data_IF_230538793458
#
_entry.id   IF_230538793458
#
_cell.length_a   1.000
_cell.length_b   1.000
_cell.length_c   1.000
_cell.angle_alpha   90.00
_cell.angle_beta   90.00
_cell.angle_gamma   90.00
#
_symmetry.space_group_name_H-M   'P 1'
#
loop_
_entity.id
_entity.type
_entity.pdbx_description
1 polymer ?
#
# COMPACT_ATOMS: atom_id res chain seq x y z
N UNK A 1 3.75 35.07 8.71
CA UNK A 1 4.28 33.79 9.57
C UNK A 1 3.60 33.02 8.64
N UNK A 2 3.71 32.19 7.84
CA UNK A 2 3.11 31.00 7.14
C UNK A 2 2.60 30.22 7.81
N UNK A 3 1.75 29.31 8.06
CA UNK A 3 1.47 28.19 8.72
C UNK A 3 1.84 26.72 7.92
N UNK A 4 2.45 25.96 8.68
CA UNK A 4 3.26 24.94 8.09
C UNK A 4 2.33 23.90 7.86
N UNK A 5 2.56 23.50 6.16
CA UNK A 5 1.20 22.25 6.30
C UNK A 5 1.77 20.74 6.97
N UNK A 6 0.86 20.46 7.19
CA UNK A 6 1.32 18.95 8.26
C UNK A 6 0.42 18.12 6.96
N UNK A 7 1.39 16.94 6.77
CA UNK A 7 1.02 15.91 6.32
C UNK A 7 0.41 14.36 7.19
N UNK A 8 -0.59 13.84 6.96
CA UNK A 8 -0.70 11.94 7.62
C UNK A 8 -0.22 11.35 6.56
N UNK A 9 0.42 10.35 6.35
CA UNK A 9 0.35 8.99 6.27
C UNK A 9 -1.25 8.33 5.98
N UNK A 10 -2.20 7.97 5.08
CA UNK A 10 -3.34 7.13 4.92
C UNK A 10 -2.93 5.40 4.91
N UNK A 11 -2.61 4.91 6.04
CA UNK A 11 -2.44 3.53 6.13
C UNK A 11 -3.16 2.63 5.11
N UNK A 12 -2.45 2.54 4.07
CA UNK A 12 -2.60 1.13 3.68
C UNK A 12 -3.04 0.02 4.14
N UNK A 13 -3.92 -0.20 5.11
CA UNK A 13 -4.28 -1.06 5.63
C UNK A 13 -5.56 -1.12 7.37
N UNK A 14 -6.03 -1.60 6.76
CA UNK A 14 -6.93 -2.36 9.05
C UNK A 14 -6.14 -2.49 9.23
N UNK A 15 -4.99 -1.56 10.09
CA UNK A 15 -4.13 -2.34 10.89
C UNK A 15 -4.49 -2.75 12.46
N UNK A 16 -4.77 -2.87 12.91
CA UNK A 16 -4.55 -3.29 14.26
C UNK A 16 -3.38 -3.94 14.77
N UNK A 17 -2.50 -2.78 14.75
CA UNK A 17 -1.18 -3.77 15.81
C UNK A 17 -1.37 -4.51 16.35
N UNK A 18 -0.68 -5.88 16.55
CA UNK A 18 -0.87 -7.30 17.12
C UNK A 18 -2.05 -7.64 16.79
N UNK A 19 -3.51 -7.24 15.85
CA UNK A 19 -4.06 -8.49 15.35
C UNK A 19 -3.20 -10.19 15.13
N UNK A 20 -4.41 -11.07 15.74
CA UNK A 20 -3.53 -12.66 15.84
C UNK A 20 -4.52 -13.17 14.51
N UNK A 21 -3.89 -14.43 14.60
CA UNK A 21 -4.40 -15.13 13.62
C UNK A 21 -4.37 -16.62 14.13
N UNK A 22 -5.63 -17.46 14.70
CA UNK A 22 -4.90 -19.11 14.98
C UNK A 22 -4.60 -19.88 13.75
N UNK A 23 -3.46 -20.75 14.10
CA UNK A 23 -3.04 -21.58 12.87
C UNK A 23 -2.80 -22.93 13.84
N UNK A 24 -3.42 -23.69 12.93
CA UNK A 24 -3.01 -25.39 13.15
C UNK A 24 -1.75 -25.68 13.62
N UNK A 25 -1.39 -26.12 13.93
CA UNK A 25 0.56 -26.56 13.99
C UNK A 25 0.83 -28.14 14.57
N UNK A 26 1.89 -28.82 13.85
CA UNK A 26 2.45 -30.04 14.34
C UNK A 26 3.89 -29.62 15.23
N UNK A 27 4.04 -29.60 16.58
CA UNK A 27 5.04 -29.77 16.83
C UNK A 27 5.42 -31.95 17.03
N UNK A 28 6.92 -32.08 16.68
CA UNK A 28 7.51 -32.92 16.35
C UNK A 28 9.27 -32.88 16.79
N UNK A 29 10.04 -34.01 16.71
CA UNK A 29 11.66 -34.34 16.46
C UNK A 29 12.34 -33.73 15.90
N UNK A 30 13.04 -32.99 15.38
CA UNK A 30 14.14 -32.08 14.85
C UNK A 30 14.24 -33.20 13.66
N UNK A 31 15.22 -34.11 14.28
CA UNK A 31 15.33 -34.95 13.37
C UNK A 31 14.42 -35.25 11.46
N UNK A 32 13.01 -35.47 12.13
CA UNK A 32 11.82 -35.33 11.38
C UNK A 32 11.87 -34.11 10.64
N UNK A 33 12.34 -33.13 10.79
CA UNK A 33 12.28 -31.96 9.92
C UNK A 33 12.25 -31.66 8.32
N UNK A 34 13.35 -32.43 7.54
CA UNK A 34 12.98 -32.54 6.15
C UNK A 34 12.02 -32.63 5.78
N UNK A 35 11.59 -34.65 6.84
CA UNK A 35 9.78 -35.12 6.17
C UNK A 35 9.14 -34.60 6.02
N UNK A 36 8.78 -33.81 7.03
CA UNK A 36 7.46 -32.63 7.34
C UNK A 36 7.36 -31.13 6.59
N UNK A 37 8.19 -30.98 6.26
CA UNK A 37 8.82 -30.25 5.58
C UNK A 37 7.93 -30.30 3.77
N UNK A 38 8.67 -31.46 3.81
CA UNK A 38 8.29 -32.16 1.95
C UNK A 38 6.98 -32.24 2.26
N UNK A 39 6.52 -32.86 3.08
CA UNK A 39 4.88 -33.49 3.21
C UNK A 39 4.15 -31.90 3.24
N UNK A 40 4.68 -31.00 3.95
CA UNK A 40 3.51 -29.51 3.67
C UNK A 40 3.81 -29.18 2.62
N UNK A 41 5.03 -28.78 2.06
CA UNK A 41 5.34 -28.68 0.34
C UNK A 41 4.27 -29.19 -0.56
N UNK A 42 4.06 -30.51 -0.21
CA UNK A 42 3.18 -31.49 -1.03
C UNK A 42 1.66 -31.12 -0.77
N UNK A 43 1.65 -31.54 0.41
CA UNK A 43 -0.20 -31.59 0.94
C UNK A 43 -0.56 -30.08 1.29
N UNK A 44 0.32 -29.14 1.60
CA UNK A 44 -0.46 -27.67 1.77
C UNK A 44 0.07 -26.96 0.44
N UNK A 45 -0.53 -25.59 0.26
CA UNK A 45 0.00 -24.24 -0.02
C UNK A 45 1.02 -23.84 0.28
N UNK A 46 2.20 -22.71 -0.20
CA UNK A 46 3.08 -22.18 0.24
C UNK A 46 2.22 -21.30 1.22
N UNK A 47 3.13 -20.96 2.38
CA UNK A 47 2.78 -19.62 3.23
C UNK A 47 2.28 -18.53 2.67
N UNK A 48 3.26 -18.16 1.33
CA UNK A 48 3.12 -17.40 0.47
C UNK A 48 1.73 -17.05 -0.12
N UNK A 49 1.45 -18.39 -0.94
CA UNK A 49 -0.15 -18.80 -1.42
C UNK A 49 -0.94 -18.71 -0.83
N UNK A 50 -0.93 -18.70 0.52
CA UNK A 50 -1.84 -19.03 1.58
C UNK A 50 -1.96 -17.15 1.93
N UNK A 51 -1.17 -16.49 1.61
CA UNK A 51 -1.37 -14.72 2.04
C UNK A 51 -0.28 -14.51 3.52
N UNK A 52 0.23 -15.34 3.52
CA UNK A 52 0.88 -15.26 5.19
C UNK A 52 2.77 -15.57 4.84
N UNK A 53 3.42 -15.10 4.15
CA UNK A 53 4.70 -15.20 3.33
C UNK A 53 5.61 -14.37 4.67
N UNK A 54 4.61 -13.20 5.29
CA UNK A 54 5.94 -12.94 6.62
C UNK A 54 6.00 -13.77 7.62
N UNK A 55 5.56 -15.04 7.54
CA UNK A 55 5.79 -15.77 8.88
C UNK A 55 6.75 -17.27 8.19
N UNK A 56 7.37 -17.47 9.29
CA UNK A 56 8.45 -18.56 9.21
C UNK A 56 7.50 -19.69 8.75
N UNK A 57 7.60 -21.00 8.61
CA UNK A 57 7.15 -22.03 8.63
C UNK A 57 6.95 -22.95 9.80
N UNK A 58 8.23 -22.77 10.35
CA UNK A 58 8.86 -23.54 11.51
C UNK A 58 9.64 -22.98 12.45
N UNK A 59 9.55 -23.37 13.79
CA UNK A 59 10.68 -22.48 14.79
C UNK A 59 10.88 -23.62 15.20
N UNK A 60 12.05 -23.41 16.53
CA UNK A 60 12.91 -24.40 17.46
C UNK A 60 10.85 -24.31 18.29
N UNK A 61 10.90 -25.27 19.06
CA UNK A 61 9.97 -25.50 20.32
C UNK A 61 10.96 -26.23 21.36
N UNK A 62 10.36 -25.50 22.29
CA UNK A 62 11.70 -25.53 23.93
C UNK A 62 10.56 -27.02 24.88
N UNK A 63 10.98 -28.09 25.01
CA UNK A 63 10.48 -28.60 25.76
C UNK A 63 10.90 -28.38 27.44
N UNK A 64 9.86 -28.40 28.04
CA UNK A 64 9.75 -28.30 29.86
C UNK A 64 10.97 -29.44 29.89
N UNK A 65 11.86 -29.56 30.33
CA UNK A 65 12.63 -31.11 30.99
C UNK A 65 13.96 -31.40 29.83
N UNK A 66 14.65 -30.38 28.87
CA UNK A 66 16.00 -30.60 28.94
C UNK A 66 16.33 -31.57 27.80
N UNK A 67 14.89 -31.77 26.88
CA UNK A 67 14.58 -33.17 25.68
C UNK A 67 15.66 -33.29 24.53
N UNK A 68 15.39 -34.14 23.78
CA UNK A 68 15.70 -33.62 22.54
C UNK A 68 15.24 -32.55 21.63
N UNK A 69 15.65 -32.01 20.54
CA UNK A 69 15.57 -30.93 19.87
C UNK A 69 14.33 -31.20 19.10
N UNK A 70 13.46 -29.97 19.57
CA UNK A 70 11.81 -30.49 18.83
C UNK A 70 11.45 -29.29 18.07
N UNK A 71 11.08 -29.61 16.80
CA UNK A 71 10.42 -28.00 16.18
C UNK A 71 8.94 -28.18 16.07
N UNK A 72 8.00 -27.01 16.14
CA UNK A 72 6.98 -26.74 15.75
C UNK A 72 6.78 -25.90 14.33
N UNK A 73 6.05 -26.75 13.99
CA UNK A 73 5.65 -25.94 11.95
C UNK A 73 4.25 -25.75 12.04
N UNK A 74 3.99 -24.57 11.20
CA UNK A 74 2.69 -24.22 11.12
C UNK A 74 1.93 -24.79 9.81
N UNK A 75 0.75 -25.75 9.99
CA UNK A 75 0.02 -26.20 8.93
C UNK A 75 -1.01 -25.40 7.91
N UNK A 76 -2.06 -24.84 8.74
CA UNK A 76 -3.36 -23.90 8.08
C UNK A 76 -3.82 -23.74 9.03
N UNK A 77 -4.71 -22.32 8.56
CA UNK A 77 -5.64 -21.80 9.25
C UNK A 77 -6.99 -23.16 9.68
N UNK A 78 -7.05 -23.98 8.46
CA UNK A 78 -8.01 -24.71 8.60
C UNK A 78 -7.80 -26.30 9.01
N UNK A 79 -8.31 -26.76 9.92
CA UNK A 79 -8.55 -28.20 10.65
C UNK A 79 -8.48 -29.44 10.05
N UNK A 80 -9.25 -28.91 8.94
CA UNK A 80 -9.17 -30.11 7.61
C UNK A 80 -7.78 -30.84 6.91
N UNK A 81 -7.06 -29.48 6.86
CA UNK A 81 -6.17 -29.17 6.03
C UNK A 81 -4.69 -29.85 7.05
N UNK A 82 -5.32 -29.87 8.33
CA UNK A 82 -4.81 -30.23 9.66
C UNK A 82 -4.26 -31.70 9.96
N UNK A 83 -6.02 -32.87 9.22
CA UNK A 83 -6.39 -33.87 9.75
C UNK A 83 -5.02 -34.56 8.27
N UNK A 84 -5.67 -34.00 7.22
CA UNK A 84 -4.87 -34.64 5.89
C UNK A 84 -3.54 -34.68 6.06
N UNK A 85 -2.70 -33.67 6.45
CA UNK A 85 -1.04 -33.68 6.55
C UNK A 85 -0.60 -34.72 7.67
N UNK A 86 -1.69 -34.89 8.84
CA UNK A 86 -1.49 -36.14 9.90
C UNK A 86 -1.69 -37.48 8.84
N UNK A 87 -2.47 -37.94 7.99
CA UNK A 87 -2.75 -38.92 7.72
C UNK A 87 -1.36 -39.11 6.36
N UNK A 88 -0.84 -38.13 5.86
CA UNK A 88 0.24 -38.22 5.01
C UNK A 88 1.99 -38.63 6.03
N UNK A 89 1.92 -38.43 7.17
CA UNK A 89 2.52 -38.47 8.31
C UNK A 89 2.61 -39.54 9.59
N UNK A 90 1.70 -40.43 8.93
CA UNK A 90 1.20 -41.87 9.16
C UNK A 90 2.56 -42.26 10.46
N UNK A 91 3.54 -42.90 9.35
CA UNK A 91 4.65 -43.41 9.96
C UNK A 91 5.55 -42.23 11.24
N UNK A 92 5.16 -41.16 11.62
CA UNK A 92 5.49 -40.89 12.56
C UNK A 92 4.56 -39.93 13.36
N UNK A 93 3.59 -40.10 13.47
CA UNK A 93 2.06 -39.57 14.01
C UNK A 93 2.18 -39.91 15.62
N UNK A 94 2.92 -40.84 16.27
CA UNK A 94 3.26 -40.98 17.48
C UNK A 94 3.69 -40.20 17.58
N UNK A 95 5.04 -39.32 17.41
CA UNK A 95 5.82 -38.55 17.65
C UNK A 95 5.60 -36.96 17.62
N UNK A 96 4.18 -36.76 16.97
CA UNK A 96 3.63 -35.32 16.23
C UNK A 96 2.80 -34.85 17.97
N UNK A 97 2.62 -34.17 18.00
CA UNK A 97 1.65 -32.97 19.18
C UNK A 97 0.86 -31.99 18.41
N UNK A 98 -0.10 -32.15 18.29
CA UNK A 98 -0.99 -30.74 17.83
C UNK A 98 -1.25 -29.68 18.82
N UNK A 99 -1.18 -28.78 17.79
CA UNK A 99 -1.77 -27.65 19.23
C UNK A 99 -2.04 -26.57 18.01
N UNK A 100 -2.54 -25.94 18.98
CA UNK A 100 -3.10 -23.88 18.02
C UNK A 100 -2.14 -23.02 18.11
N UNK A 101 -1.87 -22.57 17.58
CA UNK A 101 -0.62 -21.32 17.93
C UNK A 101 -1.12 -20.19 17.51
N UNK A 102 -0.98 -18.94 18.17
CA UNK A 102 -1.71 -17.76 17.83
C UNK A 102 -0.46 -17.22 17.09
N UNK A 103 -0.29 -16.55 16.02
CA UNK A 103 0.60 -15.63 15.06
C UNK A 103 0.36 -14.48 14.33
N UNK A 104 1.33 -13.54 14.48
CA UNK A 104 0.85 -12.48 13.26
C UNK A 104 0.02 -12.63 12.58
N UNK A 105 -1.49 -11.80 12.43
CA UNK A 105 -2.29 -11.43 11.05
C UNK A 105 -1.58 -10.98 9.71
N UNK A 106 -0.68 -9.84 9.99
CA UNK A 106 -0.10 -9.21 8.98
C UNK A 106 1.14 -8.98 9.12
N UNK A 107 1.43 -9.06 7.60
CA UNK A 107 3.19 -8.59 7.59
C UNK A 107 3.41 -7.18 8.43
N UNK A 108 4.74 -7.04 8.68
CA UNK A 108 5.14 -5.71 9.28
C UNK A 108 5.43 -4.70 8.79
N UNK A 109 5.02 -3.16 8.73
CA UNK A 109 5.32 -2.42 7.63
C UNK A 109 6.81 -1.90 8.41
N UNK A 110 6.72 -1.67 9.89
CA UNK A 110 8.02 -1.09 10.75
C UNK A 110 8.73 -1.75 11.22
N UNK A 111 10.20 -1.41 11.14
CA UNK A 111 11.10 -2.61 12.56
C UNK A 111 10.54 -2.69 13.73
N UNK A 112 9.76 -1.80 14.33
CA UNK A 112 9.22 -2.07 15.25
C UNK A 112 8.07 -2.88 15.81
N UNK A 113 7.28 -2.97 14.66
CA UNK A 113 5.99 -3.96 14.46
C UNK A 113 6.39 -5.42 14.33
N UNK A 114 7.46 -5.50 13.15
CA UNK A 114 8.67 -6.51 13.16
C UNK A 114 8.80 -7.05 14.57
N UNK A 115 9.94 -6.20 15.45
CA UNK A 115 10.32 -6.61 16.63
C UNK A 115 9.09 -7.23 17.53
N UNK A 116 8.47 -6.77 17.82
CA UNK A 116 6.87 -6.96 18.36
C UNK A 116 6.29 -8.49 17.99
N UNK A 117 5.80 -8.39 16.95
CA UNK A 117 5.06 -10.08 15.92
C UNK A 117 6.40 -11.10 15.78
N UNK A 118 7.73 -10.19 15.88
CA UNK A 118 8.53 -12.04 15.76
C UNK A 118 8.71 -11.97 17.30
N UNK A 119 8.40 -11.54 17.82
CA UNK A 119 8.39 -12.21 19.60
C UNK A 119 7.37 -12.79 19.60
N UNK A 120 5.94 -12.74 19.56
CA UNK A 120 5.02 -13.77 18.83
C UNK A 120 5.05 -15.09 18.33
N UNK A 121 5.90 -15.34 17.18
CA UNK A 121 6.24 -15.99 16.00
C UNK A 121 7.29 -15.71 15.19
N UNK A 122 8.18 -16.49 14.74
CA UNK A 122 9.69 -15.78 13.87
C UNK A 122 8.65 -15.66 12.53
N UNK A 123 9.20 -14.01 12.42
CA UNK A 123 9.06 -13.43 10.79
C UNK A 123 9.92 -13.26 9.46
N UNK A 124 9.45 -13.33 8.91
CA UNK A 124 10.41 -12.17 7.77
C UNK A 124 9.97 -10.75 7.41
N UNK A 125 10.89 -10.13 7.40
CA UNK A 125 11.11 -8.43 7.52
C UNK A 125 11.44 -8.05 6.06
N UNK A 126 10.59 -7.92 5.13
CA UNK A 126 11.03 -7.41 3.94
C UNK A 126 10.25 -5.94 3.61
N UNK A 127 10.99 -5.03 4.19
CA UNK A 127 11.04 -3.47 3.94
C UNK A 127 10.80 -2.94 2.82
N UNK A 128 9.64 -2.24 2.53
CA UNK A 128 9.29 -2.21 1.29
C UNK A 128 10.17 -0.83 1.34
N UNK A 129 10.88 -0.73 0.19
CA UNK A 129 11.74 0.78 -0.50
C UNK A 129 11.15 2.26 -0.20
N UNK A 130 9.78 2.11 -0.20
CA UNK A 130 9.10 3.48 0.34
C UNK A 130 8.63 3.34 1.76
N UNK A 131 8.83 2.49 2.61
CA UNK A 131 8.73 2.51 3.90
C UNK A 131 9.82 3.76 5.03
N UNK A 132 10.63 4.28 4.31
CA UNK A 132 11.51 5.19 4.77
C UNK A 132 10.73 6.20 5.53
N UNK A 133 10.76 6.89 6.82
CA UNK A 133 10.14 7.98 6.93
C UNK A 133 10.51 9.49 6.48
N UNK A 134 9.71 10.49 5.87
CA UNK A 134 9.83 11.28 5.09
C UNK A 134 11.17 12.35 5.71
N UNK A 135 12.00 12.64 4.82
CA UNK A 135 12.66 13.77 6.19
C UNK A 135 12.06 15.10 6.14
N UNK A 136 12.82 15.94 6.56
CA UNK A 136 12.12 17.88 6.49
C UNK A 136 12.01 18.23 5.82
N UNK A 137 13.54 17.73 5.14
CA UNK A 137 13.46 18.27 3.16
C UNK A 137 12.36 18.39 2.20
N UNK A 138 11.83 17.05 2.41
CA UNK A 138 11.27 15.88 1.46
C UNK A 138 9.64 16.74 2.05
N UNK A 139 9.08 16.86 3.52
CA UNK A 139 7.75 17.38 3.96
C UNK A 139 7.98 18.90 3.53
N UNK A 140 8.97 19.61 3.29
CA UNK A 140 9.18 20.53 2.74
C UNK A 140 8.34 21.53 1.26
N UNK A 141 9.07 20.35 0.67
CA UNK A 141 8.60 20.18 -0.61
C UNK A 141 7.74 20.07 -0.78
N UNK A 142 7.03 18.94 -0.36
CA UNK A 142 5.47 18.66 0.22
C UNK A 142 4.46 19.59 0.40
N UNK A 143 5.45 20.83 1.33
CA UNK A 143 3.85 21.40 1.71
C UNK A 143 4.55 22.67 0.32
N UNK A 144 5.59 23.15 -0.58
CA UNK A 144 5.38 24.14 -1.12
C UNK A 144 4.19 23.94 -2.67
N UNK A 145 4.88 22.43 -2.97
CA UNK A 145 4.02 22.06 -3.99
C UNK A 145 2.10 22.19 -3.78
N UNK A 146 2.14 21.58 -2.41
CA UNK A 146 0.48 21.68 -2.21
C UNK A 146 0.12 22.72 -1.91
N UNK A 147 0.58 24.05 -1.51
CA UNK A 147 0.92 25.55 -1.76
C UNK A 147 0.44 26.05 -3.16
N UNK A 148 1.65 25.37 -4.09
CA UNK A 148 1.26 26.09 -5.31
C UNK A 148 0.11 25.66 -6.13
N UNK A 149 -0.79 24.26 -5.59
CA UNK A 149 -1.80 23.84 -6.19
C UNK A 149 -3.14 24.37 -5.84
N UNK A 150 -3.00 24.41 -4.51
CA UNK A 150 -4.18 25.68 -3.50
C UNK A 150 -4.43 27.01 -3.67
N UNK A 151 -2.84 27.21 -4.28
CA UNK A 151 -3.12 28.73 -4.79
C UNK A 151 -3.37 28.92 -6.38
N UNK A 152 -3.05 28.05 -7.22
CA UNK A 152 -3.88 27.89 -8.19
C UNK A 152 -5.57 27.74 -8.33
N UNK A 153 -5.81 26.72 -7.33
CA UNK A 153 -7.02 26.60 -7.17
C UNK A 153 -7.86 27.52 -6.45
N UNK A 154 -7.58 28.45 -5.63
CA UNK A 154 -8.27 29.80 -5.42
C UNK A 154 -8.11 30.70 -6.41
N UNK A 155 -7.30 31.19 -6.98
CA UNK A 155 -7.11 31.91 -8.29
C UNK A 155 -8.14 31.62 -9.22
N UNK A 156 -8.44 30.09 -9.37
CA UNK A 156 -9.48 29.58 -10.39
C UNK A 156 -10.60 29.93 -9.88
N UNK A 157 -10.81 30.04 -8.44
CA UNK A 157 -12.32 30.21 -8.24
C UNK A 157 -13.05 31.83 -8.68
N UNK A 158 -14.27 32.08 -9.16
CA UNK A 158 -14.99 32.92 -9.22
C UNK A 158 -15.40 33.30 -8.02
N UNK A 159 -15.69 35.08 -7.93
CA UNK A 159 -15.73 36.00 -6.69
C UNK A 159 -17.35 35.56 -6.00
N UNK A 160 -18.16 34.46 -6.88
CA UNK A 160 -19.44 34.35 -6.74
C UNK A 160 -19.43 32.48 -5.93
N UNK A 161 -18.30 32.05 -5.89
CA UNK A 161 -18.09 30.47 -5.52
C UNK A 161 -17.61 30.94 -4.09
N UNK A 162 -18.21 30.39 -3.10
CA UNK A 162 -18.45 29.98 -1.37
C UNK A 162 -17.18 29.42 -1.49
N UNK A 163 -17.12 28.35 -2.07
CA UNK A 163 -15.60 27.52 -1.73
C UNK A 163 -14.77 26.90 -3.06
N UNK A 164 -13.72 27.00 -3.25
CA UNK A 164 -13.03 26.82 -4.15
C UNK A 164 -12.37 25.21 -4.51
N UNK A 165 -12.72 24.38 -3.38
CA UNK A 165 -12.48 22.93 -3.83
C UNK A 165 -13.82 22.59 -4.44
N UNK A 166 -14.98 23.04 -3.97
CA UNK A 166 -16.17 22.68 -4.94
C UNK A 166 -16.36 22.61 -6.03
N UNK A 167 -15.62 24.06 -6.81
CA UNK A 167 -15.63 24.28 -7.72
C UNK A 167 -14.81 22.86 -8.67
N UNK A 168 -13.76 22.42 -7.89
CA UNK A 168 -12.99 21.38 -8.51
C UNK A 168 -13.34 20.05 -8.57
N UNK A 169 -14.57 20.00 -8.01
CA UNK A 169 -15.65 18.63 -8.52
C UNK A 169 -16.13 18.80 -8.98
N UNK A 170 -15.91 17.86 -10.08
CA UNK A 170 -17.52 16.77 -11.09
C UNK A 170 -18.34 16.62 -10.03
N UNK A 171 -19.43 17.50 -10.15
CA UNK A 171 -20.58 17.56 -9.54
C UNK A 171 -21.76 16.10 -9.52
N UNK A 172 -21.30 15.43 -10.89
CA UNK A 172 -22.18 13.77 -11.23
C UNK A 172 -20.89 12.40 -11.16
N UNK A 173 -19.75 12.60 -11.00
CA UNK A 173 -18.48 11.85 -10.85
C UNK A 173 -18.47 12.08 -9.27
N UNK A 174 -18.18 13.03 -8.71
CA UNK A 174 -17.59 13.38 -7.41
C UNK A 174 -16.15 13.82 -7.14
N UNK A 175 -15.39 13.28 -8.41
CA UNK A 175 -13.86 13.34 -8.92
C UNK A 175 -13.40 15.00 -9.43
N UNK A 176 -12.31 14.68 -8.88
CA UNK A 176 -11.50 16.74 -9.26
C UNK A 176 -11.25 16.43 -10.88
N UNK A 177 -12.16 17.70 -10.86
CA UNK A 177 -11.87 17.85 -12.51
C UNK A 177 -10.76 19.28 -13.02
N UNK A 178 -10.42 19.57 -12.34
CA UNK A 178 -9.58 20.95 -12.38
C UNK A 178 -8.28 20.98 -12.19
N UNK A 179 -8.08 20.44 -11.30
CA UNK A 179 -6.68 20.71 -10.28
C UNK A 179 -5.90 19.41 -10.29
N UNK A 180 -4.98 19.08 -10.91
CA UNK A 180 -3.38 18.16 -10.61
C UNK A 180 -2.10 18.49 -10.96
N UNK A 181 -1.27 18.50 -10.07
CA UNK A 181 0.54 18.22 -10.14
C UNK A 181 1.04 16.73 -10.35
N UNK A 182 2.10 16.31 -11.22
CA UNK A 182 3.06 15.83 -11.44
C UNK A 182 4.02 16.50 -11.33
N UNK A 183 4.96 15.79 -9.98
CA UNK A 183 6.18 16.56 -9.54
C UNK A 183 6.98 15.65 -9.54
N UNK A 184 8.31 15.69 -10.05
CA UNK A 184 9.57 15.23 -10.18
C UNK A 184 10.08 15.47 -8.93
N UNK A 185 10.34 14.54 -7.18
CA UNK A 185 10.87 15.18 -6.38
C UNK A 185 11.79 15.02 -6.35
N UNK A 186 12.94 14.62 -7.16
CA UNK A 186 14.69 14.69 -6.99
C UNK A 186 15.19 15.75 -7.41
N UNK A 187 14.26 16.23 -8.72
CA UNK A 187 14.36 17.69 -9.35
C UNK A 187 13.81 18.70 -8.80
N UNK A 188 12.89 18.86 -8.09
CA UNK A 188 11.69 19.81 -7.80
C UNK A 188 10.94 20.44 -8.29
N UNK A 189 10.80 19.93 -9.48
CA UNK A 189 10.47 20.27 -11.01
C UNK A 189 8.88 19.65 -11.19
N UNK A 190 8.04 20.42 -11.74
CA UNK A 190 6.42 20.69 -12.25
C UNK A 190 6.94 19.79 -13.46
N UNK A 191 6.54 18.23 -13.57
CA UNK A 191 6.53 17.28 -14.97
C UNK A 191 5.32 17.62 -15.58
N UNK A 192 4.51 17.93 -15.04
CA UNK A 192 2.97 17.99 -15.97
C UNK A 192 1.87 18.80 -14.94
N UNK A 193 0.78 19.33 -15.18
CA UNK A 193 -0.11 19.95 -14.67
C UNK A 193 -1.43 20.13 -15.49
N UNK A 194 -2.56 20.41 -14.65
CA UNK A 194 -3.70 20.20 -15.11
C UNK A 194 -4.57 21.77 -14.20
N UNK A 195 -5.18 22.61 -14.70
CA UNK A 195 -5.65 23.75 -14.01
C UNK A 195 -4.61 24.73 -13.32
N UNK A 196 -3.11 24.58 -13.63
CA UNK A 196 -1.99 25.36 -13.46
C UNK A 196 -1.37 25.71 -14.56
N UNK A 197 -1.44 27.08 -15.13
CA UNK A 197 -1.35 27.57 -16.43
C UNK A 197 -0.19 26.79 -17.14
N UNK A 198 -0.53 26.40 -17.83
CA UNK A 198 0.22 25.16 -19.29
C UNK A 198 -1.30 24.88 -20.03
N UNK A 199 -0.70 25.35 -21.31
CA UNK A 199 -1.81 25.75 -22.60
C UNK A 199 -1.39 23.90 -23.01
N UNK A 200 -2.08 23.01 -22.02
CA UNK A 200 -1.48 21.98 -23.38
C UNK A 200 -2.81 21.12 -22.90
N UNK A 201 -4.32 21.42 -22.77
CA UNK A 201 -5.59 20.86 -22.62
C UNK A 201 -5.87 20.08 -23.32
N UNK A 202 -6.05 18.89 -22.78
CA UNK A 202 -6.81 17.54 -23.84
C UNK A 202 -8.29 18.01 -24.19
N UNK A 203 -8.26 18.31 -24.98
CA UNK A 203 -9.56 18.50 -25.81
C UNK A 203 -10.69 17.30 -25.93
N UNK A 204 -10.20 16.55 -25.36
CA UNK A 204 -11.00 15.01 -25.40
C UNK A 204 -12.73 15.44 -24.81
N UNK A 205 -13.52 15.52 -25.67
CA UNK A 205 -14.98 15.14 -25.53
C UNK A 205 -15.31 13.99 -24.59
N UNK A 206 -14.37 12.96 -24.19
CA UNK A 206 -14.80 11.44 -23.53
C UNK A 206 -14.97 11.54 -21.72
N UNK A 207 -15.90 11.58 -21.08
CA UNK A 207 -16.12 12.38 -19.52
C UNK A 207 -15.03 11.72 -19.10
N UNK A 208 -14.25 10.16 -19.10
CA UNK A 208 -13.56 9.36 -18.14
C UNK A 208 -12.33 10.57 -18.47
N UNK A 209 -11.89 11.12 -19.68
CA UNK A 209 -11.04 12.37 -19.78
C UNK A 209 -10.60 13.40 -18.93
N UNK A 210 -12.17 14.32 -19.11
CA UNK A 210 -12.87 15.10 -19.38
C UNK A 210 -12.56 15.84 -17.72
N UNK A 211 -13.26 15.16 -16.99
CA UNK A 211 -14.19 15.10 -15.73
C UNK A 211 -13.00 14.43 -14.74
N UNK A 212 -11.97 14.34 -15.29
CA UNK A 212 -10.96 13.91 -14.41
C UNK A 212 -9.43 14.23 -14.51
N UNK A 213 -8.88 15.64 -13.65
CA UNK A 213 -7.40 15.89 -13.79
C UNK A 213 -6.64 14.82 -13.88
N UNK A 214 -6.63 14.23 -12.58
CA UNK A 214 -5.62 12.25 -12.96
C UNK A 214 -5.44 12.22 -14.56
N UNK A 215 -6.22 12.01 -15.04
CA UNK A 215 -6.01 11.49 -16.43
C UNK A 215 -5.61 12.55 -17.39
N UNK A 216 -5.87 13.55 -17.42
CA UNK A 216 -5.43 14.68 -18.09
C UNK A 216 -4.15 14.71 -17.70
N UNK A 217 -3.29 14.43 -16.91
CA UNK A 217 -2.24 14.70 -16.40
C UNK A 217 -1.36 13.79 -16.63
N UNK A 218 -1.93 12.73 -16.40
CA UNK A 218 -1.24 11.43 -17.03
C UNK A 218 -1.02 11.26 -18.55
N UNK A 219 -2.15 12.23 -19.34
CA UNK A 219 -1.99 12.13 -21.07
C UNK A 219 -0.87 13.01 -21.22
N UNK A 220 -0.73 14.23 -20.20
CA UNK A 220 0.06 14.80 -20.88
C UNK A 220 1.60 14.31 -20.51
N UNK A 221 1.82 13.94 -19.49
CA UNK A 221 3.07 13.26 -18.98
C UNK A 221 3.03 11.85 -20.40
N UNK A 222 2.53 11.04 -20.55
CA UNK A 222 2.63 10.06 -21.66
C UNK A 222 3.02 11.12 -22.98
N UNK A 223 2.47 12.47 -23.47
CA UNK A 223 3.37 12.81 -24.54
C UNK A 223 4.36 13.52 -24.38
N UNK A 224 4.85 13.96 -23.77
CA UNK A 224 6.01 14.47 -23.14
C UNK A 224 7.30 13.77 -23.37
N UNK A 225 6.82 12.56 -22.80
CA UNK A 225 8.03 11.22 -22.63
C UNK A 225 8.25 10.49 -24.01
N UNK A 226 6.92 10.83 -24.76
CA UNK A 226 7.10 9.78 -26.44
C UNK A 226 8.77 11.34 -27.19
N UNK A 227 8.74 12.50 -26.84
CA UNK A 227 9.72 13.25 -27.60
C UNK A 227 11.06 13.26 -26.25
N UNK A 228 11.02 12.43 -25.71
CA UNK A 228 12.12 12.95 -24.53
C UNK A 228 12.60 11.44 -24.57
N UNK A 229 13.68 10.84 -24.98
CA UNK A 229 14.12 9.72 -24.73
C UNK A 229 14.54 9.55 -23.48
N UNK A 230 15.13 10.43 -22.65
CA UNK A 230 15.72 10.62 -21.14
C UNK A 230 14.31 10.47 -20.00
N UNK A 231 13.47 10.54 -20.53
CA UNK A 231 12.42 10.88 -19.89
C UNK A 231 12.23 9.44 -19.02
N UNK A 232 11.68 9.39 -17.19
CA UNK A 232 11.63 8.23 -16.62
C UNK A 232 10.42 7.42 -17.39
N UNK A 233 10.33 6.09 -16.59
CA UNK A 233 9.21 5.11 -17.23
C UNK A 233 8.05 5.59 -16.61
N UNK A 234 7.24 6.06 -17.69
CA UNK A 234 5.75 6.76 -16.60
C UNK A 234 5.85 7.41 -16.13
N UNK A 235 5.11 7.06 -14.61
CA UNK A 235 5.28 8.53 -13.40
C UNK A 235 6.17 7.70 -11.87
N UNK A 236 7.50 7.18 -13.15
CA UNK A 236 7.98 6.01 -12.09
C UNK A 236 8.81 7.08 -10.85
N UNK A 237 8.45 7.22 -9.72
CA UNK A 237 9.25 7.64 -8.27
C UNK A 237 8.67 9.34 -8.34
N UNK A 238 7.88 9.52 -9.14
CA UNK A 238 7.03 11.03 -8.99
C UNK A 238 5.73 10.87 -8.04
N UNK A 239 5.37 12.59 -7.39
CA UNK A 239 4.73 12.52 -6.72
C UNK A 239 3.63 13.48 -7.41
N UNK A 240 2.68 13.06 -6.85
CA UNK A 240 0.70 13.61 -7.37
C UNK A 240 0.12 14.01 -6.38
N UNK A 241 -0.30 15.41 -6.65
CA UNK A 241 -1.06 16.20 -5.76
C UNK A 241 -2.11 16.55 -6.07
N UNK A 242 -3.17 16.52 -5.55
CA UNK A 242 -5.02 16.06 -5.73
C UNK A 242 -5.27 17.89 -4.80
N UNK A 243 -6.21 18.05 -4.92
CA UNK A 243 -7.18 18.96 -4.05
C UNK A 243 -8.05 18.04 -3.38
N UNK A 244 -8.12 17.11 -3.68
CA UNK A 244 -9.40 16.48 -3.84
C UNK A 244 -9.09 14.30 -3.50
N UNK A 245 -8.97 13.66 -2.80
CA UNK A 245 -9.17 12.37 -3.05
C UNK A 245 -9.28 11.46 -4.17
N UNK A 246 -8.78 11.44 -4.81
CA UNK A 246 -9.23 10.53 -6.27
C UNK A 246 -10.36 8.86 -6.38
N UNK A 247 -11.47 9.56 -7.38
CA UNK A 247 -12.00 8.64 -7.40
C UNK A 247 -11.24 7.31 -7.68
N UNK A 248 -11.83 6.06 -7.56
CA UNK A 248 -10.91 4.57 -7.98
C UNK A 248 -10.47 4.29 -9.50
N UNK A 249 -11.03 4.78 -10.46
CA UNK A 249 -10.75 4.93 -11.45
C UNK A 249 -9.13 5.53 -12.02
N UNK A 250 -9.14 7.03 -11.12
CA UNK A 250 -7.86 7.76 -11.42
C UNK A 250 -7.06 6.99 -10.05
N UNK A 251 -7.25 6.40 -8.95
CA UNK A 251 -6.40 5.87 -8.09
C UNK A 251 -5.78 4.59 -8.43
N UNK A 252 -6.28 3.61 -9.43
CA UNK A 252 -5.87 2.19 -10.17
C UNK A 252 -5.20 3.44 -11.42
N UNK A 253 -5.40 4.30 -12.63
CA UNK A 253 -4.55 4.90 -13.21
C UNK A 253 -3.34 5.27 -12.80
N UNK A 254 -3.41 5.69 -11.23
CA UNK A 254 -1.69 6.07 -10.58
C UNK A 254 -1.10 4.76 -10.51
N UNK A 255 -1.81 3.84 -9.98
CA UNK A 255 -1.15 2.55 -9.99
C UNK A 255 -0.72 1.80 -11.27
N UNK A 256 -1.16 1.96 -12.47
CA UNK A 256 -0.24 1.85 -13.80
C UNK A 256 0.36 3.14 -14.29
N UNK A 257 0.14 3.91 -14.11
CA UNK A 257 1.40 4.71 -14.11
C UNK A 257 3.05 4.85 -13.30
N UNK A 258 2.81 3.59 -12.45
CA UNK A 258 3.75 3.89 -11.25
C UNK A 258 4.43 4.96 -10.49
N UNK A 259 3.39 5.49 -9.85
CA UNK A 259 3.22 6.62 -9.01
C UNK A 259 3.77 6.48 -7.95
N UNK A 260 5.13 7.48 -7.69
CA UNK A 260 5.67 7.50 -6.38
C UNK A 260 4.94 7.10 -4.89
N UNK A 261 4.08 8.52 -5.24
CA UNK A 261 3.51 9.08 -3.80
C UNK A 261 2.04 10.12 -4.30
N UNK A 262 1.30 9.90 -3.51
CA UNK A 262 -0.01 10.34 -3.79
C UNK A 262 -0.39 11.55 -2.44
N UNK A 263 -0.47 12.74 -3.01
CA UNK A 263 -0.64 13.96 -2.11
C UNK A 263 -2.27 13.96 -2.24
N UNK A 264 -3.02 14.29 -1.20
CA UNK A 264 -4.40 15.41 -1.40
C UNK A 264 -4.20 16.25 -0.11
N UNK A 265 -5.33 17.17 -0.68
CA UNK A 265 -5.91 18.07 0.06
C UNK A 265 -6.94 17.64 1.46
N UNK A 266 -8.31 16.87 0.58
CA UNK A 266 -9.61 17.08 1.20
C UNK A 266 -9.97 15.58 0.96
N UNK A 267 -10.55 14.79 1.79
CA UNK A 267 -10.94 13.36 1.62
C UNK A 267 -12.35 13.28 0.51
N UNK A 268 -12.52 12.56 0.14
CA UNK A 268 -13.91 12.01 -0.87
C UNK A 268 -15.08 11.21 -0.42
N UNK A 269 -15.72 11.45 0.61
CA UNK A 269 -16.86 10.71 0.85
C UNK A 269 -17.77 10.33 -0.05
N UNK A 270 -17.80 10.85 -1.62
CA UNK A 270 -18.48 10.38 -2.41
C UNK A 270 -17.94 9.36 -3.21
N UNK A 271 -16.60 9.41 -3.53
CA UNK A 271 -16.08 7.85 -4.79
C UNK A 271 -14.50 7.87 -3.80
N UNK A 272 -13.92 8.69 -2.86
CA UNK A 272 -12.56 8.46 -2.55
C UNK A 272 -11.67 7.26 -2.42
N UNK A 273 -10.89 6.80 -3.13
CA UNK A 273 -10.74 5.49 -2.96
C UNK A 273 -8.74 5.27 -2.62
N UNK A 274 -8.64 6.37 -1.36
CA UNK A 274 -7.22 5.54 -0.99
C UNK A 274 -7.44 5.93 0.53
N UNK A 275 -8.64 6.32 0.71
CA UNK A 275 -9.17 6.25 2.26
C UNK A 275 -10.29 6.46 2.65
N UNK A 276 -11.07 6.93 2.09
CA UNK A 276 -12.39 7.31 2.33
C UNK A 276 -13.66 6.30 2.36
N UNK A 277 -13.72 6.00 0.91
CA UNK A 277 -14.88 4.24 0.86
C UNK A 277 -13.90 3.41 0.36
N UNK A 278 -12.62 3.65 0.07
CA UNK A 278 -11.87 2.34 -0.52
C UNK A 278 -10.42 2.66 -0.03
N UNK A 279 -9.56 1.60 -0.01
CA UNK A 279 -8.01 1.85 0.28
C UNK A 279 -7.39 1.32 -0.70
N UNK A 280 -7.31 1.46 -2.51
CA UNK A 280 -6.70 0.92 -3.58
C UNK A 280 -5.45 0.94 -3.06
N UNK A 281 -4.87 2.00 -2.91
CA UNK A 281 -3.26 1.50 -2.28
C UNK A 281 -2.52 0.72 -1.49
N UNK A 282 -3.60 0.28 -0.67
CA UNK A 282 -3.54 -1.04 0.35
C UNK A 282 -3.36 -2.36 -0.25
N UNK A 283 -4.07 -2.90 -1.43
CA UNK A 283 -4.44 -3.79 -1.38
C UNK A 283 -3.35 -4.54 -2.48
N UNK A 284 -3.33 -5.67 -1.38
CA UNK A 284 -2.19 -6.71 -1.38
C UNK A 284 -2.10 -7.61 -2.79
N UNK A 285 -3.24 -7.90 -3.55
CA UNK A 285 -3.03 -8.26 -4.92
C UNK A 285 -2.57 -7.10 -5.92
N UNK A 286 -2.77 -6.04 -5.68
CA UNK A 286 -1.64 -5.29 -6.70
C UNK A 286 -0.78 -5.33 -6.58
N UNK A 287 0.42 -5.04 -7.92
CA UNK A 287 1.56 -5.36 -7.80
C UNK A 287 2.33 -4.09 -7.66
N UNK A 288 1.90 -2.98 -7.79
CA UNK A 288 2.46 -1.56 -7.78
C UNK A 288 2.09 -1.61 -6.45
N UNK A 289 2.64 -0.68 -5.73
CA UNK A 289 2.30 0.29 -4.65
C UNK A 289 3.06 1.59 -4.39
N UNK A 290 1.99 2.60 -3.90
CA UNK A 290 2.48 3.99 -3.58
C UNK A 290 1.73 4.66 -2.33
N UNK A 291 3.29 5.36 -1.85
CA UNK A 291 2.60 5.64 -0.48
C UNK A 291 0.98 7.33 -0.53
N UNK A 292 0.35 7.38 0.09
CA UNK A 292 -0.57 8.55 -0.28
C UNK A 292 -0.13 9.13 1.51
N UNK A 293 -0.59 10.19 1.39
CA UNK A 293 -0.72 11.70 2.34
C UNK A 293 -2.10 12.02 2.10
N UNK A 294 -2.21 12.89 3.08
CA UNK A 294 -3.31 13.72 3.27
C UNK A 294 -2.78 14.74 4.34
N UNK A 295 -3.65 15.56 3.75
CA UNK A 295 -3.60 17.33 4.40
C UNK A 295 -4.21 17.31 5.65
N UNK A 296 -3.42 17.38 6.94
CA UNK A 296 -4.28 17.53 8.50
C UNK A 296 -4.63 18.71 8.86
N UNK A 297 -3.81 20.26 8.26
CA UNK A 297 -4.17 21.27 8.64
C UNK A 297 -3.74 22.91 7.90
#
# INVERSE_FOLDING_TARGET
>A
MGRQLEFEEVDGGDRSAGARLSFHAIAFPARHGDRVMKCLVKATLSLRDMGHAHLKRMKKHEKSGGGAPELIALVSPDKDVLTSVLASLDDIVESITTSVVDVPKHAPATRDEFEVGNAIWPMVFHAHPTAAPLTDDERAAMSRFMETLLSSLRSAATADSEDPLSSSIDPASGCCRSHCLVVNPVTQSIVASVGIEIQDEDKSKNPLVRNHAVIQVLNQVGRRQQTDETAEYLCTGMDVYLPVEPCLMCAMALVHSRVGRVLYHHPNGVCGALGSRFRLHGQRSLNHRYRVFRLTS
#
